data_IF_155233404583
#
_entry.id   IF_155233404583
#
_cell.length_a   1.000
_cell.length_b   1.000
_cell.length_c   1.000
_cell.angle_alpha   90.00
_cell.angle_beta   90.00
_cell.angle_gamma   90.00
#
_symmetry.space_group_name_H-M   'P 1'
#
loop_
_entity.id
_entity.type
_entity.pdbx_description
1 polymer ?
#
# COMPACT_ATOMS: atom_id res chain seq x y z
N UNK A 1 -30.38 30.24 -11.29
CA UNK A 1 -29.79 29.19 -12.24
C UNK A 1 -29.41 29.23 -13.46
N UNK A 2 -27.89 28.99 -13.28
CA UNK A 2 -27.28 29.01 -14.65
C UNK A 2 -27.38 27.34 -14.86
N UNK A 3 -28.11 26.78 -15.63
CA UNK A 3 -28.10 25.45 -16.59
C UNK A 3 -26.90 25.35 -17.77
N UNK A 4 -25.81 25.05 -17.62
CA UNK A 4 -24.62 24.25 -18.21
C UNK A 4 -25.37 23.11 -18.95
N UNK A 5 -25.12 22.98 -20.10
CA UNK A 5 -25.63 22.62 -21.26
C UNK A 5 -24.29 21.44 -21.61
N UNK A 6 -23.72 21.11 -21.04
CA UNK A 6 -22.51 20.17 -21.33
C UNK A 6 -22.64 18.82 -20.74
N UNK A 7 -22.62 17.82 -21.45
CA UNK A 7 -22.84 16.19 -21.10
C UNK A 7 -21.53 16.36 -20.07
N UNK A 8 -21.20 15.92 -18.59
CA UNK A 8 -19.53 15.60 -18.01
C UNK A 8 -19.52 14.23 -18.64
N UNK A 9 -18.70 13.90 -19.64
CA UNK A 9 -18.20 12.98 -20.29
C UNK A 9 -17.47 12.88 -18.60
N UNK A 10 -17.43 11.72 -17.72
CA UNK A 10 -16.70 11.26 -16.63
C UNK A 10 -16.26 10.11 -17.19
N UNK A 11 -15.31 11.10 -17.72
CA UNK A 11 -13.54 10.32 -18.60
C UNK A 11 -12.91 10.16 -17.25
N UNK A 12 -12.79 8.52 -17.06
CA UNK A 12 -12.17 8.23 -15.93
C UNK A 12 -10.42 8.07 -15.99
N UNK A 13 -10.52 9.01 -15.54
CA UNK A 13 -9.02 9.58 -15.32
C UNK A 13 -8.20 8.97 -14.40
N UNK A 14 -7.81 7.41 -14.50
CA UNK A 14 -6.98 6.70 -12.95
C UNK A 14 -5.62 7.63 -13.19
N UNK A 15 -5.07 7.73 -12.00
CA UNK A 15 -3.87 8.24 -11.30
C UNK A 15 -3.39 7.31 -10.37
N UNK A 16 -2.10 6.98 -10.67
CA UNK A 16 -1.56 5.92 -9.62
C UNK A 16 0.01 6.78 -9.13
N UNK A 17 0.11 6.83 -7.72
CA UNK A 17 1.05 7.26 -6.93
C UNK A 17 1.82 6.08 -6.40
N UNK A 18 3.19 5.71 -6.57
CA UNK A 18 3.83 5.14 -5.59
C UNK A 18 4.18 5.82 -4.41
N UNK A 19 4.11 5.01 -3.43
CA UNK A 19 4.19 5.47 -1.67
C UNK A 19 5.49 5.51 -1.38
N UNK A 20 6.33 4.63 -2.09
CA UNK A 20 7.76 5.31 -2.05
C UNK A 20 8.22 5.68 -2.54
N UNK A 21 8.68 5.72 -3.92
CA UNK A 21 9.22 6.50 -4.58
C UNK A 21 8.09 7.93 -4.80
N UNK A 22 7.39 7.93 -4.76
CA UNK A 22 6.70 9.07 -5.25
C UNK A 22 6.62 9.19 -6.68
N UNK A 23 6.92 8.67 -7.85
CA UNK A 23 6.47 8.36 -8.99
C UNK A 23 4.74 8.13 -9.02
N UNK A 24 4.73 8.91 -10.33
CA UNK A 24 3.41 9.26 -10.17
C UNK A 24 2.95 9.08 -11.83
N UNK A 25 1.93 8.07 -12.05
CA UNK A 25 1.46 7.57 -13.16
C UNK A 25 -0.06 8.36 -13.62
N UNK A 26 -0.82 8.43 -14.76
CA UNK A 26 -2.01 9.20 -14.93
C UNK A 26 -2.24 8.78 -16.18
N UNK A 27 -3.09 8.68 -16.94
CA UNK A 27 -4.19 8.00 -18.04
C UNK A 27 -5.45 8.13 -18.54
N UNK A 28 -6.08 8.06 -19.17
CA UNK A 28 -7.51 7.59 -19.44
C UNK A 28 -7.64 5.98 -19.71
N UNK A 29 -8.16 5.79 -18.22
CA UNK A 29 -8.73 4.17 -18.26
C UNK A 29 -7.38 3.27 -18.25
N UNK A 30 -6.66 3.85 -17.64
CA UNK A 30 -5.34 3.20 -17.20
C UNK A 30 -5.19 2.56 -16.21
N UNK A 31 -4.68 1.05 -16.51
CA UNK A 31 -4.58 0.13 -15.48
C UNK A 31 -3.51 0.32 -14.37
N UNK A 32 -3.50 -0.43 -13.52
CA UNK A 32 -2.36 -0.73 -12.14
C UNK A 32 -0.94 -0.90 -12.73
N UNK A 33 -1.22 -2.16 -13.72
CA UNK A 33 -0.03 -3.15 -14.24
C UNK A 33 0.55 -2.07 -15.48
N UNK A 34 -0.33 -1.39 -16.38
CA UNK A 34 0.14 -0.31 -17.49
C UNK A 34 0.89 0.99 -16.67
N UNK A 35 0.57 1.27 -15.54
CA UNK A 35 1.65 1.99 -14.78
C UNK A 35 2.33 0.98 -14.49
N UNK A 36 3.38 0.19 -14.62
CA UNK A 36 4.13 -0.50 -14.37
C UNK A 36 3.95 -0.50 -11.99
N UNK A 37 2.96 -0.57 -12.12
CA UNK A 37 3.00 -0.56 -10.45
C UNK A 37 1.92 -1.72 -10.36
N UNK A 38 2.19 -2.57 -8.56
CA UNK A 38 1.20 -3.29 -7.83
C UNK A 38 1.05 -2.29 -6.61
N UNK A 39 -0.68 -3.51 -6.07
CA UNK A 39 -1.10 -2.91 -4.83
C UNK A 39 -1.10 -4.05 -4.17
N UNK A 40 -0.82 -3.67 -2.71
CA UNK A 40 -0.48 -4.94 -1.65
C UNK A 40 -2.24 -5.90 -1.20
N UNK A 41 -2.55 -6.31 -0.51
CA UNK A 41 -3.43 -6.99 -0.04
C UNK A 41 -3.78 -6.06 1.39
N UNK A 42 -3.10 -4.85 1.70
CA UNK A 42 -2.76 -3.88 2.95
C UNK A 42 -3.72 -2.32 1.94
N UNK A 43 -2.98 -2.60 0.40
CA UNK A 43 -3.72 -1.21 0.24
C UNK A 43 -2.81 -0.43 -0.36
N UNK A 44 -1.49 -0.71 -0.21
CA UNK A 44 -0.25 0.21 -0.22
C UNK A 44 -0.08 -0.23 -2.14
N UNK A 45 0.13 0.77 -2.97
CA UNK A 45 0.33 1.18 -3.74
C UNK A 45 2.01 1.71 -4.52
N UNK A 46 2.66 0.34 -4.62
CA UNK A 46 4.15 0.88 -5.40
C UNK A 46 4.49 0.29 -6.80
N UNK A 47 5.88 0.77 -7.13
CA UNK A 47 6.23 0.24 -8.18
C UNK A 47 6.48 -1.04 -8.30
N UNK A 48 6.54 -1.66 -9.37
CA UNK A 48 7.19 -2.81 -9.47
C UNK A 48 8.84 -3.37 -9.08
N UNK A 49 9.57 -2.45 -9.77
CA UNK A 49 10.62 -1.86 -8.61
C UNK A 49 10.85 -1.75 -7.34
N UNK A 50 10.42 -1.56 -6.78
CA UNK A 50 10.51 -1.67 -5.58
C UNK A 50 9.99 -2.54 -4.58
N UNK A 51 9.26 -3.50 -5.66
CA UNK A 51 8.72 -4.93 -4.93
C UNK A 51 10.13 -5.74 -4.29
N UNK A 52 9.71 -6.48 -3.40
CA UNK A 52 10.92 -7.06 -2.06
C UNK A 52 10.67 -8.78 -3.74
N UNK A 53 11.60 -9.44 -3.42
CA UNK A 53 11.46 -10.66 -4.24
C UNK A 53 10.44 -11.41 -3.99
N UNK A 54 10.11 -12.04 -5.19
CA UNK A 54 8.79 -13.17 -5.16
C UNK A 54 8.89 -14.18 -3.88
N UNK A 55 7.84 -14.78 -3.20
CA UNK A 55 8.46 -16.01 -2.58
C UNK A 55 8.39 -17.13 -3.54
N UNK A 56 9.70 -17.61 -2.23
CA UNK A 56 9.55 -19.38 -3.52
C UNK A 56 8.24 -20.05 -3.41
N UNK A 57 7.93 -20.73 -4.86
CA UNK A 57 7.27 -21.63 -5.19
C UNK A 57 6.36 -22.33 -3.83
N UNK A 58 6.95 -22.84 -3.07
CA UNK A 58 6.56 -23.41 -1.86
C UNK A 58 5.56 -22.62 -1.04
N UNK A 59 6.40 -21.39 -0.70
CA UNK A 59 5.51 -20.91 -0.16
C UNK A 59 4.05 -19.64 -0.63
N UNK A 60 4.39 -20.02 -2.05
CA UNK A 60 2.97 -19.31 -3.20
C UNK A 60 1.68 -20.22 -2.19
N UNK A 61 2.49 -21.67 -2.79
CA UNK A 61 1.19 -22.19 -2.71
C UNK A 61 0.79 -22.72 -1.27
N UNK A 62 2.03 -22.61 -0.01
CA UNK A 62 1.03 -22.26 1.07
C UNK A 62 0.25 -21.11 1.33
N UNK A 63 0.60 -19.79 0.96
CA UNK A 63 -0.42 -18.52 0.67
C UNK A 63 -1.31 -18.96 -0.08
N UNK A 64 -1.58 -19.43 -0.72
CA UNK A 64 -3.35 -19.90 -1.93
C UNK A 64 -4.37 -20.84 -1.20
N UNK A 65 -3.02 -22.19 -0.62
CA UNK A 65 -3.82 -23.06 -0.09
C UNK A 65 -4.32 -23.17 1.35
N UNK A 66 -3.41 -22.49 2.31
CA UNK A 66 -3.36 -22.29 3.49
C UNK A 66 -3.67 -20.97 4.56
N UNK A 67 -3.49 -19.47 3.52
CA UNK A 67 -3.77 -18.43 3.95
C UNK A 67 -4.52 -18.23 3.33
N UNK A 68 -5.65 -18.68 2.50
CA UNK A 68 -6.45 -18.15 1.27
C UNK A 68 -6.14 -16.95 1.16
N UNK A 69 -4.79 -16.81 0.77
CA UNK A 69 -4.71 -15.66 -0.28
C UNK A 69 -5.02 -15.87 -1.36
N UNK A 70 -5.92 -14.14 -2.14
CA UNK A 70 -6.68 -13.92 -3.25
C UNK A 70 -7.40 -15.01 -3.17
N UNK A 71 -8.40 -15.75 -2.47
CA UNK A 71 -9.27 -16.65 -2.63
C UNK A 71 -10.42 -16.37 -3.75
N UNK A 72 -10.75 -14.91 -3.76
CA UNK A 72 -11.55 -14.50 -4.58
C UNK A 72 -11.32 -15.04 -6.41
N UNK A 73 -10.34 -15.59 -6.30
CA UNK A 73 -9.93 -15.54 -7.68
C UNK A 73 -9.84 -17.33 -7.91
N UNK A 74 -9.68 -18.09 -6.97
CA UNK A 74 -10.08 -19.26 -6.92
C UNK A 74 -11.37 -20.44 -6.16
N UNK A 75 -11.95 -19.10 -5.35
CA UNK A 75 -12.96 -20.60 -4.68
C UNK A 75 -13.70 -21.15 -5.68
N UNK A 76 -14.07 -22.35 -5.85
CA UNK A 76 -15.35 -22.76 -6.43
C UNK A 76 -16.45 -22.38 -6.61
N UNK A 77 -17.16 -21.64 -5.17
CA UNK A 77 -17.93 -20.92 -5.09
C UNK A 77 -18.16 -19.96 -5.67
N UNK A 78 -17.33 -18.92 -6.27
CA UNK A 78 -17.23 -17.83 -7.16
C UNK A 78 -17.33 -18.35 -8.33
N UNK A 79 -18.66 -17.12 -9.16
CA UNK A 79 -19.17 -17.98 -10.70
C UNK A 79 -17.81 -16.95 -11.59
N UNK A 80 -17.18 -18.80 -12.17
CA UNK A 80 -16.01 -18.12 -13.27
C UNK A 80 -14.57 -18.62 -12.39
N UNK A 81 -14.69 -19.52 -11.35
CA UNK A 81 -13.57 -19.59 -10.62
C UNK A 81 -13.54 -21.10 -10.37
N UNK A 82 -12.43 -21.90 -9.56
CA UNK A 82 -12.30 -23.58 -9.25
C UNK A 82 -11.33 -23.20 -8.22
N UNK A 83 -11.18 -24.43 -7.60
CA UNK A 83 -10.33 -24.86 -6.87
C UNK A 83 -9.07 -25.52 -7.34
N UNK A 84 -8.15 -25.09 -6.89
CA UNK A 84 -6.78 -25.56 -7.44
C UNK A 84 -6.48 -26.56 -5.95
N UNK A 85 -6.08 -27.98 -6.74
CA UNK A 85 -5.37 -28.93 -5.88
C UNK A 85 -3.50 -28.35 -5.66
N UNK A 86 -3.16 -29.07 -4.47
CA UNK A 86 -1.80 -28.92 -4.34
C UNK A 86 -0.69 -29.06 -5.85
N UNK A 87 -0.81 -30.53 -5.71
CA UNK A 87 -0.42 -31.12 -7.32
C UNK A 87 -0.47 -30.07 -8.22
N UNK A 88 -1.54 -29.62 -8.90
CA UNK A 88 -1.71 -28.88 -9.97
C UNK A 88 -0.71 -27.27 -9.88
N UNK A 89 -0.86 -26.84 -8.64
CA UNK A 89 -0.17 -25.49 -8.68
C UNK A 89 1.53 -25.95 -8.35
N UNK A 90 1.61 -27.26 -7.70
CA UNK A 90 3.10 -27.63 -8.21
C UNK A 90 3.85 -27.67 -9.58
N UNK A 91 2.86 -28.12 -10.51
CA UNK A 91 3.12 -28.10 -11.56
C UNK A 91 3.09 -26.92 -12.82
N UNK A 92 2.57 -25.98 -12.11
CA UNK A 92 2.74 -24.43 -13.05
C UNK A 92 4.27 -23.42 -13.03
N UNK A 93 4.53 -22.94 -13.26
CA UNK A 93 5.86 -22.81 -13.97
C UNK A 93 5.79 -21.56 -12.42
N UNK A 94 6.87 -20.92 -11.77
CA UNK A 94 6.69 -20.07 -10.78
C UNK A 94 5.89 -18.45 -11.18
N UNK A 95 6.42 -17.73 -12.27
CA UNK A 95 5.76 -16.86 -12.70
C UNK A 95 3.93 -17.09 -13.04
N UNK A 96 4.13 -17.91 -13.82
CA UNK A 96 2.78 -18.55 -14.12
C UNK A 96 1.48 -18.33 -12.63
N UNK A 97 2.14 -19.30 -12.08
CA UNK A 97 1.93 -19.37 -10.49
C UNK A 97 1.39 -18.03 -9.38
N UNK A 98 2.50 -16.90 -9.33
CA UNK A 98 2.32 -15.75 -8.66
C UNK A 98 1.85 -15.00 -9.73
N UNK A 99 1.14 -14.79 -11.11
CA UNK A 99 0.55 -14.16 -11.87
C UNK A 99 -0.99 -14.41 -11.99
N UNK A 100 -1.13 -15.08 -12.44
CA UNK A 100 -2.28 -16.04 -12.01
C UNK A 100 -2.80 -16.07 -10.79
N UNK A 101 -2.56 -15.18 -9.73
CA UNK A 101 -2.67 -15.24 -8.19
C UNK A 101 -3.05 -14.00 -8.22
N UNK A 102 -2.38 -13.18 -8.70
CA UNK A 102 -1.70 -11.99 -8.70
C UNK A 102 -3.12 -10.71 -9.44
N UNK A 103 -3.72 -11.70 -10.27
CA UNK A 103 -4.38 -11.00 -12.02
C UNK A 103 -5.35 -11.56 -12.07
N UNK A 104 -5.86 -11.27 -12.87
CA UNK A 104 -7.13 -10.99 -13.36
C UNK A 104 -8.88 -11.36 -13.03
N UNK A 105 -8.93 -11.67 -11.68
CA UNK A 105 -10.11 -11.02 -11.01
C UNK A 105 -9.90 -10.59 -9.78
N UNK A 106 -8.74 -10.79 -8.64
CA UNK A 106 -8.54 -9.88 -7.63
C UNK A 106 -7.68 -8.81 -7.40
N UNK A 107 -7.99 -7.13 -8.01
CA UNK A 107 -7.66 -6.10 -7.71
C UNK A 107 -6.36 -5.96 -7.41
N UNK A 108 -5.22 -6.00 -7.87
CA UNK A 108 -4.11 -6.14 -8.32
C UNK A 108 -3.02 -6.93 -7.30
N UNK A 109 -3.79 -7.08 -6.10
CA UNK A 109 -3.05 -7.57 -4.96
C UNK A 109 -2.26 -8.32 -5.22
N UNK A 110 -0.90 -8.04 -4.31
CA UNK A 110 0.13 -8.53 -4.25
C UNK A 110 -0.31 -9.24 -2.85
N UNK A 111 1.48 -10.19 -2.41
CA UNK A 111 1.03 -10.66 -0.50
C UNK A 111 1.95 -9.68 -0.02
N UNK A 112 1.52 -9.77 1.72
CA UNK A 112 2.15 -8.44 2.42
C UNK A 112 4.05 -9.13 2.04
N UNK A 113 4.09 -10.25 2.11
CA UNK A 113 5.93 -10.50 1.73
C UNK A 113 6.57 -9.54 0.44
N UNK A 114 5.83 -9.18 -0.20
CA UNK A 114 6.39 -8.83 -1.65
C UNK A 114 6.23 -7.20 -1.07
N UNK A 115 5.45 -6.78 -0.63
CA UNK A 115 5.10 -5.36 0.14
C UNK A 115 6.23 -4.73 1.03
N UNK A 116 7.52 -3.81 1.00
CA UNK A 116 8.27 -3.11 1.44
C UNK A 116 7.56 -2.65 2.65
N UNK A 117 6.44 -1.75 2.64
CA UNK A 117 5.71 -1.06 3.82
C UNK A 117 5.17 -2.19 4.37
N UNK A 118 4.91 -3.36 4.37
CA UNK A 118 4.22 -4.13 5.30
C UNK A 118 5.25 -4.92 5.99
N UNK A 119 6.74 -5.09 5.36
CA UNK A 119 7.52 -5.81 5.90
C UNK A 119 8.51 -4.58 6.80
N UNK A 120 8.11 -3.52 6.84
CA UNK A 120 8.55 -2.29 7.76
C UNK A 120 10.14 -1.92 7.00
N UNK A 121 10.13 -2.16 5.67
CA UNK A 121 11.73 -1.91 5.14
C UNK A 121 11.71 -0.19 5.13
N UNK A 122 10.46 -0.08 4.28
CA UNK A 122 9.88 1.70 3.75
C UNK A 122 8.73 2.00 4.85
N UNK A 123 8.35 3.29 4.65
CA UNK A 123 7.08 3.19 5.29
C UNK A 123 6.10 4.37 4.12
N UNK A 124 4.94 4.21 4.55
CA UNK A 124 3.81 4.71 4.48
C UNK A 124 3.92 6.34 5.23
N UNK A 125 4.28 7.43 4.75
CA UNK A 125 3.87 8.89 5.25
C UNK A 125 2.33 9.03 6.42
N UNK A 126 1.71 8.89 5.91
CA UNK A 126 0.34 8.34 6.55
C UNK A 126 0.33 7.52 7.63
N UNK A 127 0.97 5.86 7.79
CA UNK A 127 1.31 5.66 8.94
C UNK A 127 2.09 5.97 9.97
N UNK A 128 3.32 6.07 9.16
CA UNK A 128 4.61 7.18 10.02
C UNK A 128 3.84 8.22 10.73
N UNK A 129 3.35 9.08 10.01
CA UNK A 129 3.17 10.38 10.58
C UNK A 129 1.83 9.74 12.13
N UNK A 130 1.19 9.51 11.72
CA UNK A 130 -0.41 8.59 12.80
C UNK A 130 0.46 8.15 13.91
N UNK A 131 1.52 7.15 13.56
CA UNK A 131 2.26 6.36 14.81
C UNK A 131 2.99 7.87 15.79
N UNK A 132 3.81 8.28 14.96
CA UNK A 132 4.26 9.78 15.85
C UNK A 132 2.99 10.47 16.37
N UNK A 133 2.01 11.46 16.06
CA UNK A 133 0.79 11.46 16.85
C UNK A 133 0.22 10.54 17.47
N UNK A 134 -0.30 8.94 17.69
CA UNK A 134 -0.27 8.78 18.72
C UNK A 134 1.01 8.58 19.67
N UNK A 135 2.49 8.32 19.65
CA UNK A 135 3.65 8.12 20.34
C UNK A 135 3.81 9.51 21.04
N UNK A 136 3.97 10.25 20.33
CA UNK A 136 4.77 11.71 20.58
C UNK A 136 3.17 12.60 21.82
N UNK A 137 2.24 12.60 20.63
CA UNK A 137 0.96 13.29 21.12
C UNK A 137 0.99 14.83 20.36
N UNK A 138 1.85 15.18 19.45
CA UNK A 138 1.87 16.30 19.20
C UNK A 138 0.86 16.95 18.32
N UNK A 139 -0.47 17.97 18.31
CA UNK A 139 -0.89 18.53 17.71
C UNK A 139 -0.93 18.82 16.07
N UNK A 140 -1.74 18.45 15.27
CA UNK A 140 -1.36 18.82 13.95
C UNK A 140 -1.79 20.35 13.71
N UNK A 141 -2.69 20.70 14.61
CA UNK A 141 -2.96 22.12 14.13
C UNK A 141 -1.58 22.92 14.93
N UNK A 142 -0.68 22.76 15.74
CA UNK A 142 0.19 23.46 16.37
C UNK A 142 1.43 23.22 15.10
N UNK A 143 1.51 22.06 14.45
CA UNK A 143 2.56 21.89 13.53
C UNK A 143 1.81 22.85 12.50
N UNK A 144 0.64 22.80 12.00
CA UNK A 144 0.48 23.74 11.05
C UNK A 144 0.35 25.24 11.28
N UNK A 145 0.50 25.59 12.43
CA UNK A 145 0.19 27.07 12.74
C UNK A 145 1.96 27.17 12.57
N UNK A 146 2.56 26.13 13.08
CA UNK A 146 4.38 26.85 12.51
C UNK A 146 4.79 26.70 11.26
N UNK A 147 4.32 26.12 10.50
CA UNK A 147 4.49 26.02 9.34
C UNK A 147 3.80 27.02 8.31
N UNK A 148 2.55 27.40 8.61
CA UNK A 148 1.99 28.74 8.24
C UNK A 148 2.67 30.26 8.48
N UNK A 149 3.32 29.93 9.81
CA UNK A 149 4.41 31.18 10.18
C UNK A 149 5.15 31.68 9.10
N UNK A 150 5.74 30.35 9.09
CA UNK A 150 7.09 30.36 7.95
C UNK A 150 6.86 30.89 6.33
N UNK A 151 5.59 29.93 6.07
CA UNK A 151 4.81 30.18 4.73
C UNK A 151 3.00 30.48 4.53
N UNK A 152 2.92 31.58 5.06
CA UNK A 152 1.60 32.26 4.68
C UNK A 152 0.53 32.00 4.12
N UNK A 153 1.25 31.61 2.38
CA UNK A 153 0.16 30.71 1.32
C UNK A 153 -0.09 29.00 1.62
N UNK A 154 0.68 28.68 2.51
CA UNK A 154 0.24 27.57 2.95
C UNK A 154 -0.95 27.14 3.28
N UNK A 155 -1.95 25.67 2.75
CA UNK A 155 -3.21 26.18 2.50
C UNK A 155 -3.86 24.35 3.62
N UNK A 156 -2.88 23.54 3.74
CA UNK A 156 -3.11 21.86 3.95
C UNK A 156 -1.38 21.26 4.67
N UNK A 157 -1.26 20.97 5.70
CA UNK A 157 -0.12 20.26 6.18
C UNK A 157 0.04 19.27 5.42
N UNK A 158 1.18 18.72 4.85
CA UNK A 158 1.85 17.50 4.08
C UNK A 158 2.02 16.37 5.64
N UNK A 159 2.11 15.18 5.40
CA UNK A 159 2.67 14.35 6.24
C UNK A 159 3.90 14.44 6.02
N UNK A 160 4.30 14.79 5.27
CA UNK A 160 5.99 14.84 5.10
C UNK A 160 6.86 16.03 6.13
N UNK A 161 5.83 17.24 6.35
CA UNK A 161 6.21 17.90 7.51
C UNK A 161 5.68 17.91 8.30
N UNK A 162 4.63 17.01 8.68
CA UNK A 162 4.68 16.23 10.34
C UNK A 162 5.61 15.66 10.56
N UNK A 163 5.71 14.69 9.93
CA UNK A 163 7.08 13.70 10.45
C UNK A 163 7.99 14.58 10.33
N UNK A 164 8.95 15.19 9.51
CA UNK A 164 9.69 15.98 9.85
C UNK A 164 9.85 16.92 10.69
N UNK A 165 8.92 18.23 11.31
CA UNK A 165 8.68 18.76 12.28
C UNK A 165 9.18 17.28 13.95
N UNK A 166 8.31 16.56 14.52
CA UNK A 166 8.12 15.75 14.98
C UNK A 166 9.27 15.14 14.73
N UNK A 167 9.99 14.51 14.29
CA UNK A 167 11.76 13.66 14.23
C UNK A 167 12.68 14.34 14.43
N UNK A 168 12.42 15.82 14.26
CA UNK A 168 13.59 16.94 14.74
C UNK A 168 13.50 17.36 16.05
N UNK A 169 11.97 17.74 16.66
CA UNK A 169 12.30 17.77 17.82
C UNK A 169 12.57 16.79 18.78
N UNK A 170 12.29 15.78 18.68
CA UNK A 170 12.77 14.47 19.97
C UNK A 170 14.05 13.67 19.02
N UNK A 171 14.75 14.44 17.90
CA UNK A 171 15.56 13.76 17.00
C UNK A 171 15.99 12.40 17.07
N UNK A 172 14.65 12.31 16.48
CA UNK A 172 14.27 10.67 15.70
C UNK A 172 14.69 10.48 14.30
N UNK A 173 14.84 9.23 13.73
CA UNK A 173 15.67 8.84 12.45
C UNK A 173 14.29 8.05 11.76
N UNK A 174 13.60 8.80 10.96
CA UNK A 174 12.21 7.94 10.70
C UNK A 174 12.37 6.16 10.37
N UNK A 175 13.30 6.18 9.65
CA UNK A 175 14.29 4.61 8.94
C UNK A 175 14.12 3.64 10.31
N UNK A 176 14.53 4.39 11.62
CA UNK A 176 14.92 3.62 12.56
C UNK A 176 13.92 3.44 13.78
N UNK A 177 13.15 4.05 13.35
CA UNK A 177 11.26 3.90 13.98
C UNK A 177 10.85 2.54 13.49
N UNK A 178 10.99 2.57 12.07
CA UNK A 178 9.86 1.77 11.07
C UNK A 178 10.88 0.62 10.96
N UNK A 179 11.99 0.14 11.32
CA UNK A 179 12.85 -0.86 11.57
C UNK A 179 12.68 -1.77 13.25
N UNK A 180 11.97 -0.55 13.86
CA UNK A 180 12.03 -1.28 15.58
C UNK A 180 10.47 -1.84 15.13
N UNK A 181 9.39 -0.88 14.66
CA UNK A 181 7.68 -1.67 13.96
C UNK A 181 7.84 -3.44 13.69
N UNK A 182 8.85 -3.74 13.24
CA UNK A 182 8.86 -5.32 13.09
C UNK A 182 9.00 -5.98 14.41
N UNK A 183 10.19 -5.68 15.44
CA UNK A 183 10.11 -6.08 16.65
C UNK A 183 9.19 -6.11 17.61
N UNK A 184 8.50 -4.57 17.61
CA UNK A 184 7.35 -4.25 18.18
C UNK A 184 6.09 -5.13 18.20
N UNK A 185 5.89 -4.90 16.99
CA UNK A 185 4.05 -5.45 16.45
C UNK A 185 4.27 -7.10 15.47
N UNK A 186 5.64 -7.40 15.03
CA UNK A 186 6.03 -8.87 13.61
C UNK A 186 5.27 -8.43 12.81
N UNK A 187 3.54 -7.97 12.57
CA UNK A 187 2.77 -8.12 11.30
C UNK A 187 2.45 -6.80 10.98
N UNK A 188 2.23 -6.20 9.64
CA UNK A 188 1.37 -4.80 9.70
C UNK A 188 0.16 -5.07 9.61
N UNK A 189 -0.68 -6.22 9.78
CA UNK A 189 -1.95 -6.25 10.67
C UNK A 189 -2.13 -5.90 12.13
N UNK A 190 -1.11 -6.52 13.12
CA UNK A 190 -1.17 -5.79 14.54
C UNK A 190 -0.94 -4.19 14.35
N UNK A 191 0.28 -3.65 13.67
CA UNK A 191 0.49 -2.34 13.88
C UNK A 191 -0.92 -1.41 13.55
N UNK A 192 -1.66 -2.02 12.66
CA UNK A 192 -2.58 -1.47 12.15
C UNK A 192 -3.63 -1.24 12.94
N UNK A 193 -3.73 -2.53 13.83
CA UNK A 193 -5.00 -2.68 14.87
C UNK A 193 -4.27 -1.92 16.17
N UNK A 194 -3.41 -1.55 16.46
CA UNK A 194 -2.27 -0.71 17.36
C UNK A 194 -2.85 0.70 16.95
N UNK A 195 -2.88 1.02 16.12
CA UNK A 195 -2.61 2.61 15.48
C UNK A 195 -4.50 2.91 15.57
N UNK A 196 -5.21 1.92 15.33
CA UNK A 196 -6.88 1.95 15.79
C UNK A 196 -6.79 2.21 17.34
N UNK A 197 -6.56 1.41 17.86
CA UNK A 197 -6.75 1.42 19.52
C UNK A 197 -6.84 2.80 20.76
#
# INVERSE_FOLDING_TARGET
>A
MKFRKDFVTNSSSSSYVCEICGRTESGWDMELSEAEMMECVNGHTFCCDEALDKPSKKNLIKMILENEWNKEVWDSKIKGCRDYSEDELLVMEDDDLFNNFCSENGYYEVPECVCPICQFIEYSEYDLSAYLLKEYGIPRDDVFAEVKRLNKRRKKLYENEYITYVCKKFNLNPTEIVANWKEKFGTYSNFKKWLRE
#
